data_IF_168275456030
#
_entry.id   IF_168275456030
#
_cell.length_a   1.000
_cell.length_b   1.000
_cell.length_c   1.000
_cell.angle_alpha   90.00
_cell.angle_beta   90.00
_cell.angle_gamma   90.00
#
_symmetry.space_group_name_H-M   'P 1'
#
loop_
_entity.id
_entity.type
_entity.pdbx_description
1 polymer ?
#
# COMPACT_ATOMS: atom_id res chain seq x y z
N UNK A 1 -4.80 -43.90 -33.95
CA UNK A 1 -3.58 -44.04 -33.69
C UNK A 1 -2.97 -42.48 -33.52
N UNK A 2 -2.66 -42.16 -33.18
CA UNK A 2 -1.37 -40.80 -32.41
C UNK A 2 -1.48 -40.91 -31.04
N UNK A 3 -0.56 -41.60 -30.63
CA UNK A 3 0.02 -41.21 -29.17
C UNK A 3 0.02 -39.99 -28.33
N UNK A 4 -0.41 -40.01 -27.75
CA UNK A 4 -0.55 -39.18 -26.41
C UNK A 4 0.86 -39.95 -25.46
N UNK A 5 1.93 -40.28 -26.01
CA UNK A 5 3.30 -41.27 -25.91
C UNK A 5 4.04 -40.08 -24.86
N UNK A 6 3.81 -39.80 -23.62
CA UNK A 6 5.14 -39.99 -22.71
C UNK A 6 6.03 -38.97 -23.09
N UNK A 7 6.20 -38.25 -23.39
CA UNK A 7 7.49 -36.83 -23.23
C UNK A 7 6.98 -36.03 -22.14
N UNK A 8 5.88 -35.60 -21.35
CA UNK A 8 5.02 -34.55 -20.40
C UNK A 8 5.45 -34.59 -18.90
N UNK A 9 6.47 -35.46 -18.40
CA UNK A 9 6.45 -36.02 -17.08
C UNK A 9 7.27 -34.57 -16.91
N UNK A 10 8.18 -34.49 -16.96
CA UNK A 10 8.98 -33.24 -16.37
C UNK A 10 8.55 -31.77 -16.69
N UNK A 11 7.96 -31.60 -18.68
CA UNK A 11 7.53 -30.67 -18.98
C UNK A 11 6.38 -30.53 -18.42
N UNK A 12 5.56 -31.14 -18.21
CA UNK A 12 4.02 -31.04 -17.48
C UNK A 12 4.08 -30.64 -16.27
N UNK A 13 5.23 -30.70 -15.74
CA UNK A 13 5.74 -30.49 -14.23
C UNK A 13 5.69 -29.00 -14.12
N UNK A 14 6.77 -28.96 -15.18
CA UNK A 14 7.21 -27.37 -15.35
C UNK A 14 6.20 -26.34 -15.84
N UNK A 15 5.32 -27.31 -16.81
CA UNK A 15 3.95 -26.06 -17.42
C UNK A 15 3.09 -25.98 -15.94
N UNK A 16 2.77 -27.24 -15.03
CA UNK A 16 2.31 -27.38 -14.10
C UNK A 16 2.58 -25.98 -12.77
N UNK A 17 3.87 -25.97 -12.17
CA UNK A 17 4.20 -24.88 -11.20
C UNK A 17 5.04 -24.11 -11.68
N UNK A 18 5.74 -23.83 -13.15
CA UNK A 18 5.94 -22.79 -13.83
C UNK A 18 4.43 -21.68 -13.60
N UNK A 19 3.05 -22.30 -14.31
CA UNK A 19 2.40 -21.45 -14.09
C UNK A 19 1.86 -20.73 -12.86
N UNK A 20 1.79 -21.60 -12.40
CA UNK A 20 1.47 -21.27 -10.47
C UNK A 20 2.50 -20.18 -9.81
N UNK A 21 3.85 -20.54 -10.28
CA UNK A 21 4.64 -19.30 -9.64
C UNK A 21 5.00 -18.31 -10.37
N UNK A 22 4.76 -18.26 -11.76
CA UNK A 22 4.03 -16.75 -12.72
C UNK A 22 2.71 -16.09 -12.12
N UNK A 23 1.67 -16.59 -11.88
CA UNK A 23 0.48 -16.05 -11.00
C UNK A 23 0.75 -15.60 -9.67
N UNK A 24 1.74 -16.28 -8.55
CA UNK A 24 2.25 -15.53 -7.78
C UNK A 24 3.23 -14.59 -7.35
N UNK A 25 4.03 -14.33 -8.27
CA UNK A 25 4.67 -13.45 -8.90
C UNK A 25 4.18 -12.28 -9.42
N UNK A 26 2.98 -12.27 -10.63
CA UNK A 26 2.37 -11.94 -10.92
C UNK A 26 0.86 -10.69 -9.20
N UNK A 27 0.56 -11.49 -8.65
CA UNK A 27 0.33 -11.09 -7.29
C UNK A 27 1.00 -10.35 -6.75
N UNK A 28 2.74 -10.99 -6.15
CA UNK A 28 3.75 -10.27 -5.80
C UNK A 28 4.02 -8.74 -6.02
N UNK A 29 4.18 -9.04 -7.97
CA UNK A 29 4.00 -7.54 -8.40
C UNK A 29 3.37 -6.46 -8.07
N UNK A 30 2.19 -7.18 -8.10
CA UNK A 30 0.87 -6.00 -8.25
C UNK A 30 0.80 -5.73 -6.76
N UNK A 31 1.02 -6.41 -5.80
CA UNK A 31 1.08 -5.67 -4.12
C UNK A 31 2.48 -4.43 -4.15
N UNK A 32 3.45 -5.53 -4.40
CA UNK A 32 4.79 -4.14 -4.24
C UNK A 32 4.77 -3.52 -5.12
N UNK A 33 3.90 -3.57 -6.60
CA UNK A 33 3.44 -1.92 -6.96
C UNK A 33 2.52 -1.05 -6.16
N UNK A 34 1.45 -1.60 -5.88
CA UNK A 34 0.95 -0.96 -5.11
C UNK A 34 1.40 -0.38 -3.91
N UNK A 35 2.18 -1.05 -2.80
CA UNK A 35 3.04 -1.58 -1.92
C UNK A 35 3.97 0.29 -1.85
N UNK A 36 4.83 -0.11 -3.32
CA UNK A 36 5.76 1.05 -3.59
C UNK A 36 5.00 2.48 -3.51
N UNK A 37 4.01 2.83 -4.79
CA UNK A 37 3.00 3.55 -4.64
C UNK A 37 2.80 4.19 -3.08
N UNK A 38 2.15 2.95 -2.33
CA UNK A 38 1.50 3.99 -0.71
C UNK A 38 3.26 4.24 0.07
N UNK A 39 4.54 3.37 -0.39
CA UNK A 39 4.94 3.18 0.90
C UNK A 39 6.19 4.75 0.92
N UNK A 40 5.81 5.47 -0.56
CA UNK A 40 6.10 7.12 -0.83
C UNK A 40 4.81 8.02 0.05
N UNK A 41 3.74 7.68 0.94
CA UNK A 41 3.92 8.53 1.84
C UNK A 41 3.77 7.60 3.13
N UNK A 42 4.72 8.10 3.65
CA UNK A 42 4.43 8.66 5.79
C UNK A 42 3.09 7.96 5.73
N UNK A 43 2.90 6.69 6.90
CA UNK A 43 1.99 6.42 7.45
C UNK A 43 0.80 7.28 8.00
N UNK A 44 -0.15 7.53 6.89
CA UNK A 44 -1.25 8.38 6.61
C UNK A 44 -2.05 7.21 6.61
N UNK A 45 -3.06 6.53 7.43
CA UNK A 45 -4.43 5.98 7.43
C UNK A 45 -5.15 6.78 6.83
N UNK A 46 -5.62 6.24 5.66
CA UNK A 46 -6.20 6.93 4.15
C UNK A 46 -7.81 6.93 4.91
N UNK A 47 -8.11 7.56 6.17
CA UNK A 47 -9.62 7.64 6.66
C UNK A 47 -9.60 8.83 7.68
N UNK A 48 -8.80 9.01 8.48
CA UNK A 48 -8.83 9.92 9.61
C UNK A 48 -7.94 11.44 9.59
N UNK A 49 -8.40 11.90 8.96
CA UNK A 49 -7.56 13.39 9.24
C UNK A 49 -7.32 13.60 10.63
N UNK A 50 -5.59 14.10 10.76
CA UNK A 50 -5.14 13.53 11.75
C UNK A 50 -5.26 14.92 12.61
N UNK A 51 -5.06 15.38 14.20
CA UNK A 51 -6.10 16.19 14.96
C UNK A 51 -5.08 17.46 14.46
N UNK A 52 -3.65 17.17 14.06
CA UNK A 52 -2.63 18.58 13.43
C UNK A 52 -3.30 18.97 11.99
N UNK A 53 -4.12 17.91 11.04
CA UNK A 53 -4.42 18.69 10.32
C UNK A 53 -5.96 19.59 10.07
N UNK A 54 -6.68 18.89 11.12
CA UNK A 54 -7.71 19.97 11.83
C UNK A 54 -7.15 21.40 12.17
N UNK A 55 -6.21 21.06 12.99
CA UNK A 55 -5.72 22.07 14.03
C UNK A 55 -5.52 23.89 12.72
N UNK A 56 -4.52 22.68 11.59
CA UNK A 56 -4.52 23.76 10.65
C UNK A 56 -5.60 24.10 9.72
N UNK A 57 -6.00 23.67 8.95
CA UNK A 57 -7.15 24.19 8.60
C UNK A 57 -8.24 25.15 8.75
N UNK A 58 -8.08 25.00 10.74
CA UNK A 58 -9.00 26.12 11.82
C UNK A 58 -8.07 27.57 11.43
N UNK A 59 -6.52 27.12 11.50
CA UNK A 59 -5.60 28.37 11.25
C UNK A 59 -5.96 29.08 10.44
N UNK A 60 -5.59 28.03 8.82
CA UNK A 60 -5.45 28.54 7.69
C UNK A 60 -6.75 29.64 7.35
N UNK A 61 -8.07 29.25 8.11
CA UNK A 61 -9.19 29.88 8.20
C UNK A 61 -9.45 31.21 9.11
N UNK A 62 -8.43 31.17 9.75
CA UNK A 62 -8.24 31.89 10.90
C UNK A 62 -9.39 32.31 12.04
N UNK A 63 -9.31 31.18 12.12
CA UNK A 63 -10.73 30.77 13.56
C UNK A 63 -10.31 30.47 15.06
N UNK A 64 -8.82 30.89 14.39
CA UNK A 64 -7.84 30.45 15.91
C UNK A 64 -6.55 30.85 15.65
N UNK A 65 -5.94 31.50 16.70
CA UNK A 65 -5.02 32.44 16.57
C UNK A 65 -3.67 31.65 16.67
N UNK A 66 -2.23 31.63 16.44
CA UNK A 66 -0.98 31.31 16.21
C UNK A 66 -0.83 30.46 17.79
N UNK A 67 -1.62 31.67 19.04
CA UNK A 67 -1.21 31.18 20.53
C UNK A 67 -1.75 29.54 20.52
N UNK A 68 -3.14 29.79 20.44
CA UNK A 68 -4.15 29.00 20.41
C UNK A 68 -3.65 27.09 19.26
N UNK A 69 -2.83 27.23 18.29
CA UNK A 69 -2.30 26.19 17.67
C UNK A 69 -1.14 25.73 18.11
N UNK A 70 -0.18 26.90 19.03
CA UNK A 70 0.84 26.26 19.14
C UNK A 70 0.42 25.32 20.79
N UNK A 71 -0.38 26.12 21.51
CA UNK A 71 -1.01 25.14 22.72
C UNK A 71 -1.83 23.70 22.45
N UNK A 72 -2.08 23.81 21.11
CA UNK A 72 -3.05 22.68 20.75
C UNK A 72 -2.18 21.53 20.41
N UNK A 73 -1.20 21.98 19.42
CA UNK A 73 0.10 21.20 18.97
C UNK A 73 0.94 20.49 19.88
N UNK A 74 0.86 21.29 21.30
CA UNK A 74 2.18 20.71 22.69
C UNK A 74 1.17 19.88 23.55
N UNK A 75 -0.07 20.00 23.08
CA UNK A 75 -1.16 19.14 23.96
C UNK A 75 -1.09 18.13 23.10
N UNK A 76 -1.37 17.96 21.87
CA UNK A 76 -1.33 16.83 20.96
C UNK A 76 0.20 15.74 21.19
N UNK A 77 1.03 16.79 21.78
CA UNK A 77 2.52 15.75 21.55
C UNK A 77 3.22 16.25 20.48
N UNK A 78 2.98 16.81 19.65
CA UNK A 78 3.70 16.99 18.78
C UNK A 78 4.73 18.64 18.66
#
# INVERSE_FOLDING_TARGET
MMGYGFDGGALGWIWMFGGLLVMVGFVVLIVWAVGAVSRGGTSREPGRPTALDILRERYARGEITQQEFEQAKKTLGY
#
